data_IF_762728979286
#
_entry.id   IF_762728979286
#
_cell.length_a   1.000
_cell.length_b   1.000
_cell.length_c   1.000
_cell.angle_alpha   90.00
_cell.angle_beta   90.00
_cell.angle_gamma   90.00
#
_symmetry.space_group_name_H-M   'P 1'
#
loop_
_entity.id
_entity.type
_entity.pdbx_description
1 polymer ?
#
# COMPACT_ATOMS: atom_id res chain seq x y z
N UNK A 1 22.30 2.10 31.32
CA UNK A 1 22.07 0.75 32.19
C UNK A 1 21.50 -0.08 30.48
N UNK A 2 22.40 -1.22 31.22
CA UNK A 2 21.85 -2.10 29.60
C UNK A 2 20.92 -2.57 29.80
N UNK A 3 19.55 -2.51 28.65
CA UNK A 3 18.39 -2.97 28.62
C UNK A 3 19.10 -4.93 27.77
N UNK A 4 18.92 -5.51 28.19
CA UNK A 4 18.64 -6.99 27.77
C UNK A 4 17.73 -6.64 26.65
N UNK A 5 18.09 -6.55 25.40
CA UNK A 5 17.46 -6.87 24.51
C UNK A 5 17.15 -8.58 23.56
N UNK A 6 15.85 -9.17 24.10
CA UNK A 6 15.78 -10.37 23.40
C UNK A 6 16.74 -10.29 21.76
N UNK A 7 16.53 -9.44 20.82
CA UNK A 7 16.94 -9.69 19.55
C UNK A 7 17.47 -8.07 19.32
N UNK A 8 18.31 -7.88 18.27
CA UNK A 8 18.78 -6.90 17.80
C UNK A 8 18.79 -6.86 16.12
N UNK A 9 17.95 -6.04 15.32
CA UNK A 9 17.94 -6.08 14.24
C UNK A 9 18.35 -4.93 13.28
N UNK A 10 19.22 -4.92 12.48
CA UNK A 10 19.33 -3.54 11.54
C UNK A 10 18.52 -3.88 10.47
N UNK A 11 17.30 -2.48 9.94
CA UNK A 11 16.95 -2.42 8.51
C UNK A 11 16.46 -1.01 8.62
N UNK A 12 15.88 -1.09 6.74
CA UNK A 12 15.82 0.39 6.74
C UNK A 12 14.04 0.22 7.10
N UNK A 13 13.74 1.93 7.76
CA UNK A 13 12.59 2.05 8.28
C UNK A 13 11.37 1.37 7.04
N UNK A 14 11.38 1.75 5.99
CA UNK A 14 10.47 1.72 4.84
C UNK A 14 10.35 0.32 4.90
N UNK A 15 11.25 -1.18 4.96
CA UNK A 15 11.23 -2.31 4.94
C UNK A 15 10.19 -2.81 5.82
N UNK A 16 10.81 -2.60 7.30
CA UNK A 16 10.18 -2.50 8.34
C UNK A 16 8.65 -2.42 8.30
N UNK A 17 8.38 -1.28 8.02
CA UNK A 17 6.84 -0.91 7.83
C UNK A 17 6.05 -1.75 6.68
N UNK A 18 6.42 -2.62 6.07
CA UNK A 18 5.19 -3.60 5.31
C UNK A 18 4.76 -5.13 6.34
N UNK A 19 3.51 -5.25 6.35
CA UNK A 19 2.14 -6.42 6.51
C UNK A 19 3.03 -7.59 6.57
N UNK A 20 4.28 -7.75 7.48
CA UNK A 20 4.94 -8.97 7.66
C UNK A 20 4.86 -8.56 9.40
N UNK A 21 4.72 -7.74 9.85
CA UNK A 21 4.64 -7.36 11.17
C UNK A 21 3.93 -8.07 12.46
N UNK A 22 2.57 -8.21 12.00
CA UNK A 22 1.44 -9.32 12.55
C UNK A 22 1.90 -10.29 13.09
N UNK A 23 3.08 -11.15 12.36
CA UNK A 23 3.81 -12.33 13.06
C UNK A 23 5.28 -12.02 13.57
N UNK A 24 5.65 -10.66 13.61
CA UNK A 24 7.22 -10.34 14.27
C UNK A 24 7.19 -10.15 15.30
N UNK A 25 6.14 -9.15 15.85
CA UNK A 25 6.14 -8.49 17.35
C UNK A 25 4.94 -8.67 18.00
N UNK A 26 4.94 -8.75 19.41
CA UNK A 26 3.66 -8.44 19.75
C UNK A 26 3.40 -7.07 20.39
N UNK A 27 1.63 -7.00 20.36
CA UNK A 27 1.35 -5.21 21.03
C UNK A 27 2.25 -4.73 22.26
N UNK A 28 2.89 -5.43 22.75
CA UNK A 28 3.94 -4.90 24.08
C UNK A 28 5.11 -5.01 23.89
N UNK A 29 5.97 -5.48 22.25
CA UNK A 29 7.07 -5.34 22.27
C UNK A 29 7.59 -3.90 21.48
N UNK A 30 8.42 -3.75 22.51
CA UNK A 30 9.58 -2.34 22.26
C UNK A 30 10.74 -2.22 21.34
N UNK A 31 11.06 -0.91 20.74
CA UNK A 31 12.26 -1.01 19.91
C UNK A 31 12.77 0.44 20.88
N UNK A 32 14.05 0.73 20.83
CA UNK A 32 14.72 2.12 20.83
C UNK A 32 15.67 2.48 19.41
N UNK A 33 14.71 3.68 19.53
CA UNK A 33 15.22 4.69 18.18
C UNK A 33 15.96 5.06 18.79
N UNK A 34 16.89 5.76 17.66
CA UNK A 34 17.98 7.13 17.54
C UNK A 34 18.99 6.74 19.02
N UNK A 35 19.12 5.63 19.34
CA UNK A 35 20.52 5.39 20.16
C UNK A 35 21.37 5.76 19.67
N UNK A 36 22.39 6.93 20.04
CA UNK A 36 24.00 7.39 19.48
C UNK A 36 24.77 7.03 20.38
N UNK A 37 25.81 7.11 20.11
CA UNK A 37 27.40 7.19 21.61
C UNK A 37 26.93 8.10 22.90
N UNK A 38 26.01 9.06 22.53
CA UNK A 38 25.46 10.37 23.06
C UNK A 38 24.39 10.73 23.83
N UNK A 39 23.83 9.73 23.63
CA UNK A 39 21.77 9.47 23.71
C UNK A 39 20.90 8.01 24.05
N UNK A 40 20.74 8.13 24.79
CA UNK A 40 20.45 6.73 25.31
C UNK A 40 19.20 5.96 24.30
N UNK A 41 18.71 6.81 23.65
CA UNK A 41 17.36 6.72 22.08
C UNK A 41 15.94 6.62 23.31
N UNK A 42 15.68 6.70 22.52
CA UNK A 42 14.12 6.14 23.19
C UNK A 42 12.75 5.23 22.74
N UNK A 43 12.40 4.55 23.72
CA UNK A 43 12.25 3.23 24.45
C UNK A 43 10.34 3.75 23.57
N UNK A 44 10.22 2.87 22.30
CA UNK A 44 8.61 3.24 21.83
C UNK A 44 8.21 1.99 21.60
N UNK A 45 7.08 1.57 21.75
CA UNK A 45 5.93 0.46 21.07
C UNK A 45 6.38 0.41 19.72
N UNK A 46 6.64 -0.78 19.56
CA UNK A 46 6.76 -1.00 17.99
C UNK A 46 5.79 -0.74 16.67
N UNK A 47 4.72 -1.53 17.52
CA UNK A 47 3.43 -1.81 16.33
C UNK A 47 2.60 -0.10 16.41
N UNK A 48 2.70 0.57 17.42
CA UNK A 48 2.15 2.05 17.49
C UNK A 48 2.98 2.63 16.41
N UNK A 49 4.49 2.69 16.54
CA UNK A 49 5.49 3.48 15.80
C UNK A 49 4.87 3.38 14.02
N UNK A 50 5.40 1.60 14.25
CA UNK A 50 5.16 1.24 12.63
C UNK A 50 3.47 1.49 12.08
N UNK A 51 2.33 1.72 12.74
CA UNK A 51 1.37 1.91 12.24
C UNK A 51 1.14 3.69 12.15
N UNK A 52 2.07 4.54 12.48
CA UNK A 52 1.77 5.62 12.54
C UNK A 52 2.91 5.75 11.32
N UNK A 53 4.10 5.09 10.92
CA UNK A 53 5.07 5.60 9.94
C UNK A 53 4.31 4.89 8.86
N UNK A 54 3.49 4.01 8.66
CA UNK A 54 2.68 3.45 7.32
C UNK A 54 1.18 4.24 7.33
N UNK A 55 0.72 4.98 8.55
CA UNK A 55 -0.09 6.04 7.89
C UNK A 55 0.48 7.30 7.25
N UNK A 56 1.66 7.46 7.22
CA UNK A 56 2.32 8.61 6.71
C UNK A 56 3.35 8.26 5.40
N UNK A 57 3.26 6.85 5.80
CA UNK A 57 3.90 6.44 4.05
C UNK A 57 3.05 6.43 3.12
N UNK A 58 1.86 6.21 3.72
CA UNK A 58 0.43 6.25 3.07
C UNK A 58 0.16 7.56 2.59
N UNK A 59 -0.12 8.51 3.13
CA UNK A 59 -0.25 10.11 2.92
C UNK A 59 0.68 10.08 1.77
N UNK A 60 2.11 10.04 2.07
CA UNK A 60 3.13 10.00 0.47
C UNK A 60 2.84 9.74 -0.50
N UNK A 61 2.48 8.01 -0.56
CA UNK A 61 2.02 7.74 -1.47
C UNK A 61 0.50 7.94 -2.54
N UNK A 62 -0.47 8.43 -1.65
CA UNK A 62 -1.60 9.05 -1.98
C UNK A 62 -1.25 10.44 -2.65
N UNK A 63 -0.34 10.86 -2.61
CA UNK A 63 -0.33 12.63 -3.23
C UNK A 63 0.98 11.95 -4.15
N UNK A 64 1.66 11.26 -4.02
CA UNK A 64 2.80 10.77 -5.46
C UNK A 64 1.94 9.98 -6.85
N UNK A 65 0.89 9.38 -6.09
CA UNK A 65 -0.05 8.78 -7.52
C UNK A 65 -0.73 9.86 -7.89
N UNK A 66 -1.70 10.63 -7.25
CA UNK A 66 -1.92 11.62 -7.49
C UNK A 66 -1.47 12.50 -8.35
N UNK A 67 -0.27 12.73 -8.35
CA UNK A 67 0.70 14.01 -8.71
C UNK A 67 1.21 13.33 -10.32
N UNK A 68 1.12 11.84 -9.91
CA UNK A 68 1.69 10.95 -11.42
C UNK A 68 0.45 10.81 -12.35
N UNK A 69 -0.34 10.52 -11.83
CA UNK A 69 -1.51 9.91 -12.73
C UNK A 69 -2.31 11.89 -13.19
N UNK A 70 -2.22 12.71 -12.67
CA UNK A 70 -2.88 13.76 -13.16
C UNK A 70 -1.88 14.45 -14.18
N UNK A 71 -0.93 13.83 -14.42
CA UNK A 71 -0.17 14.49 -15.75
C UNK A 71 -0.50 13.42 -17.02
N UNK A 72 -1.11 12.56 -17.23
CA UNK A 72 -2.32 11.93 -17.95
C UNK A 72 -3.35 11.59 -18.27
N UNK A 73 -4.07 11.38 -18.99
CA UNK A 73 -5.24 11.27 -19.37
C UNK A 73 -5.66 9.78 -18.95
N UNK A 74 -4.91 8.51 -18.27
CA UNK A 74 -5.15 7.35 -18.77
C UNK A 74 -4.49 6.91 -17.06
N UNK A 75 -5.11 5.87 -16.87
CA UNK A 75 -4.49 4.98 -15.58
C UNK A 75 -3.88 3.45 -15.93
N UNK A 76 -3.03 2.90 -15.19
CA UNK A 76 -2.82 1.64 -16.06
C UNK A 76 -3.48 0.83 -14.72
N UNK A 77 -3.01 -0.98 -15.13
CA UNK A 77 -3.36 -1.56 -14.46
C UNK A 77 -3.58 -3.14 -14.32
N UNK A 78 -3.19 -4.46 -13.40
CA UNK A 78 -3.60 -5.76 -13.84
C UNK A 78 -4.84 -6.07 -14.32
N UNK A 79 -5.16 -6.76 -14.94
CA UNK A 79 -6.40 -7.79 -15.29
C UNK A 79 -5.83 -8.81 -15.45
N UNK A 80 -7.18 -9.73 -15.40
CA UNK A 80 -6.95 -11.55 -16.19
C UNK A 80 -6.61 -11.14 -17.07
N UNK A 81 -5.57 -12.35 -17.40
CA UNK A 81 -5.41 -12.77 -18.71
C UNK A 81 -6.90 -12.78 -20.04
N UNK A 82 -7.00 -12.17 -20.48
CA UNK A 82 -8.46 -11.97 -21.96
C UNK A 82 -9.56 -11.08 -21.15
N UNK A 83 -9.09 -10.75 -20.15
CA UNK A 83 -10.58 -10.31 -19.12
C UNK A 83 -10.05 -8.33 -19.63
N UNK A 84 -10.98 -7.56 -19.65
CA UNK A 84 -11.78 -6.18 -19.42
C UNK A 84 -11.84 -5.45 -18.29
N UNK A 85 -11.43 -6.22 -17.53
CA UNK A 85 -12.07 -5.90 -15.77
C UNK A 85 -10.77 -6.21 -14.84
N UNK A 86 -10.24 -5.26 -13.94
CA UNK A 86 -9.47 -5.08 -12.73
C UNK A 86 -9.41 -6.75 -12.05
N UNK A 87 -8.46 -7.37 -11.32
CA UNK A 87 -8.63 -8.42 -10.52
C UNK A 87 -8.49 -7.83 -9.30
N UNK A 88 -9.99 -8.56 -8.76
CA UNK A 88 -9.86 -7.67 -7.39
C UNK A 88 -9.02 -9.01 -6.60
N UNK A 89 -8.57 -8.73 -5.31
CA UNK A 89 -7.70 -9.50 -4.05
C UNK A 89 -8.87 -9.43 -3.27
N UNK A 90 -9.14 -10.72 -2.92
CA UNK A 90 -9.98 -11.45 -2.16
C UNK A 90 -9.36 -11.79 -1.11
N UNK A 91 -9.35 -11.81 0.26
CA UNK A 91 -8.36 -12.70 1.29
C UNK A 91 -9.14 -14.04 1.62
N UNK A 92 -10.27 -14.09 1.80
CA UNK A 92 -11.18 -14.99 2.39
C UNK A 92 -12.84 -14.97 1.80
N UNK A 93 -13.47 -15.81 0.81
CA UNK A 93 -14.49 -16.34 1.16
C UNK A 93 -15.04 -16.46 2.59
N UNK A 94 -15.23 -16.07 3.62
CA UNK A 94 -16.29 -16.42 4.48
C UNK A 94 -16.96 -15.54 5.62
N UNK A 95 -15.42 -14.61 6.39
CA UNK A 95 -16.14 -13.64 7.52
C UNK A 95 -15.75 -12.30 7.39
N UNK A 96 -16.37 -11.80 7.78
CA UNK A 96 -16.26 -10.15 8.05
C UNK A 96 -15.19 -9.22 7.61
N UNK A 97 -14.94 -9.57 6.38
CA UNK A 97 -15.11 -8.46 5.40
C UNK A 97 -14.58 -6.85 5.67
N UNK A 98 -13.09 -6.78 5.56
CA UNK A 98 -12.36 -5.59 4.87
C UNK A 98 -12.44 -5.89 3.41
N UNK A 99 -12.05 -4.63 2.59
CA UNK A 99 -12.56 -4.82 1.26
C UNK A 99 -11.98 -5.70 -0.37
N UNK A 100 -12.66 -6.57 -0.98
CA UNK A 100 -12.06 -6.46 -2.08
C UNK A 100 -11.44 -5.71 -3.14
N UNK A 101 -9.78 -5.40 -2.71
CA UNK A 101 -8.94 -4.78 -3.22
C UNK A 101 -8.74 -4.74 -5.13
N UNK A 102 -8.97 -3.31 -5.45
CA UNK A 102 -9.22 -3.40 -6.67
C UNK A 102 -7.21 -2.83 -6.91
N UNK A 103 -6.23 -3.30 -7.24
CA UNK A 103 -5.05 -2.78 -7.47
C UNK A 103 -5.46 -1.54 -8.91
N UNK A 104 -5.29 -0.34 -8.46
CA UNK A 104 -4.93 0.47 -9.67
C UNK A 104 -3.95 0.89 -9.64
N UNK A 105 -2.75 0.95 -10.60
CA UNK A 105 -1.99 1.07 -10.58
C UNK A 105 -1.20 2.53 -11.43
N UNK A 106 -0.13 2.96 -11.00
CA UNK A 106 0.78 4.55 -11.63
C UNK A 106 0.52 4.20 -12.81
N UNK A 107 1.64 5.53 -13.20
CA UNK A 107 2.22 4.92 -14.96
C UNK A 107 2.34 4.02 -15.35
N UNK A 108 1.81 3.58 -16.50
CA UNK A 108 2.39 2.51 -17.37
C UNK A 108 3.76 1.72 -17.34
N UNK A 109 5.10 2.53 -16.79
CA UNK A 109 6.11 1.61 -16.68
C UNK A 109 6.37 0.63 -15.26
N UNK A 110 5.53 1.60 -14.36
CA UNK A 110 5.50 0.89 -13.16
C UNK A 110 4.32 -0.55 -13.02
N UNK A 111 3.22 -0.33 -13.53
CA UNK A 111 2.39 -1.60 -13.80
C UNK A 111 2.96 -2.39 -14.89
N UNK A 112 3.79 -2.21 -16.01
CA UNK A 112 4.57 -3.18 -16.43
C UNK A 112 5.49 -4.00 -15.21
N UNK A 113 6.66 -3.51 -14.78
CA UNK A 113 7.58 -3.94 -13.85
C UNK A 113 6.85 -4.59 -12.79
N UNK A 114 5.16 -4.81 -11.95
CA UNK A 114 4.92 -4.87 -11.04
C UNK A 114 4.09 -6.42 -11.76
N UNK A 115 3.55 -6.30 -12.88
CA UNK A 115 3.13 -7.39 -13.78
C UNK A 115 4.19 -8.79 -14.02
N UNK A 116 5.86 -7.49 -14.40
CA UNK A 116 6.61 -8.82 -15.21
C UNK A 116 7.02 -9.41 -13.54
N UNK A 117 7.02 -8.75 -12.74
CA UNK A 117 8.27 -9.47 -11.25
C UNK A 117 7.17 -10.31 -10.16
N UNK A 118 6.25 -9.63 -10.51
CA UNK A 118 5.12 -10.51 -9.29
C UNK A 118 3.59 -11.36 -9.70
N UNK A 119 3.05 -10.73 -11.40
CA UNK A 119 2.08 -11.16 -11.83
C UNK A 119 2.13 -11.25 -13.15
N UNK A 120 3.34 -12.49 -13.38
CA UNK A 120 3.81 -12.37 -15.10
C UNK A 120 1.93 -13.23 -15.52
N UNK A 121 0.87 -13.70 -14.80
CA UNK A 121 -0.06 -14.26 -15.33
C UNK A 121 -1.06 -13.45 -15.79
N UNK A 122 -1.08 -12.07 -15.39
CA UNK A 122 -1.58 -11.30 -15.64
C UNK A 122 -1.59 -10.34 -17.20
N UNK A 123 -2.31 -9.49 -17.65
CA UNK A 123 -2.75 -8.70 -18.75
C UNK A 123 -1.84 -7.10 -17.59
N UNK A 124 -1.26 -6.26 -19.23
CA UNK A 124 -1.60 -4.86 -18.32
C UNK A 124 -3.26 -3.95 -19.39
N UNK A 125 -3.73 -3.54 -18.69
CA UNK A 125 -5.27 -2.75 -19.06
C UNK A 125 -5.15 -1.44 -18.95
N UNK A 126 -5.37 -0.59 -19.80
CA UNK A 126 -5.44 1.11 -19.86
C UNK A 126 -6.65 1.38 -19.68
N UNK A 127 -7.02 2.12 -18.92
CA UNK A 127 -7.79 3.11 -18.77
C UNK A 127 -7.77 4.41 -18.09
N UNK A 128 -9.29 4.98 -19.27
CA UNK A 128 -9.07 6.82 -19.27
C UNK A 128 -9.57 7.12 -17.89
N UNK A 129 -8.50 8.11 -17.31
CA UNK A 129 -9.11 9.09 -16.01
C UNK A 129 -10.51 8.71 -15.61
N UNK A 130 -11.51 9.69 -16.90
CA UNK A 130 -12.66 9.54 -16.51
C UNK A 130 -13.71 8.07 -15.90
N UNK A 131 -13.41 7.63 -17.19
CA UNK A 131 -13.88 6.35 -16.43
C UNK A 131 -13.29 5.27 -15.20
N UNK A 132 -12.02 5.69 -14.79
CA UNK A 132 -11.40 5.59 -13.95
C UNK A 132 -12.44 6.48 -12.47
N UNK A 133 -12.45 7.49 -12.74
CA UNK A 133 -12.93 8.43 -11.46
C UNK A 133 -14.90 8.13 -11.71
N UNK A 134 -15.13 7.28 -12.40
CA UNK A 134 -16.38 6.65 -12.16
C UNK A 134 -16.46 5.35 -11.63
N UNK A 135 -15.51 4.61 -12.04
CA UNK A 135 -14.93 3.35 -11.03
C UNK A 135 -14.68 3.58 -9.30
N UNK A 136 -14.12 4.44 -9.16
CA UNK A 136 -14.30 5.10 -7.76
C UNK A 136 -15.19 5.49 -7.17
N UNK A 137 -16.52 6.22 -7.66
CA UNK A 137 -17.58 5.92 -7.44
C UNK A 137 -18.28 5.04 -6.78
N UNK A 138 -18.53 4.31 -8.00
CA UNK A 138 -18.99 2.84 -7.52
C UNK A 138 -18.65 2.19 -6.48
N UNK A 139 -16.91 1.70 -6.14
CA UNK A 139 -16.31 1.36 -5.16
C UNK A 139 -16.06 2.22 -3.76
N UNK A 140 -16.83 3.05 -3.51
CA UNK A 140 -16.92 3.90 -2.75
C UNK A 140 -18.72 3.89 -1.87
N UNK A 141 -19.21 4.23 -3.05
CA UNK A 141 -20.82 3.40 -2.85
C UNK A 141 -21.04 1.70 -1.81
N UNK A 142 -20.12 1.16 -2.05
CA UNK A 142 -19.72 -0.49 -1.95
C UNK A 142 -18.91 -0.56 -0.87
N UNK A 143 -18.46 1.09 -0.27
CA UNK A 143 -17.60 0.65 0.75
C UNK A 143 -16.41 -0.14 1.07
N UNK A 144 -15.94 -0.03 -0.55
CA UNK A 144 -14.33 -0.42 -0.99
C UNK A 144 -13.35 -0.13 -1.11
N UNK A 145 -11.93 -0.64 -0.79
CA UNK A 145 -10.79 0.10 -0.62
C UNK A 145 -10.19 -0.30 -1.88
N UNK A 146 -8.76 0.51 -2.10
CA UNK A 146 -8.34 0.12 -3.48
C UNK A 146 -7.10 0.41 -3.14
N UNK A 147 -5.89 -0.49 -3.75
CA UNK A 147 -4.72 -0.31 -3.61
C UNK A 147 -4.06 0.48 -4.89
N UNK A 148 -3.35 1.56 -4.22
CA UNK A 148 -2.86 2.18 -5.25
C UNK A 148 -1.01 2.22 -4.95
N UNK A 149 -0.08 2.96 -6.54
CA UNK A 149 1.19 2.58 -6.60
C UNK A 149 1.76 1.46 -5.42
N UNK A 150 1.30 0.16 -6.00
CA UNK A 150 2.20 -1.49 -5.61
C UNK A 150 3.62 -1.19 -7.05
N UNK A 151 4.62 -2.05 -5.56
CA UNK A 151 5.57 -1.78 -6.31
C UNK A 151 5.87 -3.54 -6.01
N UNK A 152 7.48 -3.48 -6.91
CA UNK A 152 7.72 -4.61 -7.05
C UNK A 152 8.19 -5.28 -5.67
N UNK A 153 7.56 -6.80 -5.31
CA UNK A 153 8.00 -7.19 -3.80
C UNK A 153 7.49 -6.46 -2.45
N UNK A 154 5.99 -5.31 -2.54
CA UNK A 154 6.15 -4.51 -2.14
C UNK A 154 4.53 -4.32 -1.95
N UNK A 155 3.78 -4.43 -0.88
CA UNK A 155 2.20 -4.44 -0.76
C UNK A 155 2.22 -3.15 -1.05
N UNK A 156 1.39 -2.34 -2.14
CA UNK A 156 0.82 -1.36 -2.11
C UNK A 156 -0.23 -0.68 -0.94
N UNK A 157 -0.31 0.71 -1.12
CA UNK A 157 -1.01 1.70 -0.18
C UNK A 157 -2.70 0.93 -0.20
N UNK A 158 -3.03 0.40 0.60
CA UNK A 158 -4.52 0.13 0.51
C UNK A 158 -5.55 1.25 1.25
N UNK A 159 -6.14 2.01 0.30
CA UNK A 159 -7.16 3.19 0.83
C UNK A 159 -8.47 3.42 0.59
N UNK A 160 -9.88 3.91 0.95
CA UNK A 160 -10.70 3.74 1.12
C UNK A 160 -10.33 4.55 -0.57
N UNK A 161 -11.65 3.88 -1.06
CA UNK A 161 -11.93 4.83 -2.57
C UNK A 161 -12.41 5.87 -2.32
N UNK A 162 -13.15 6.58 -1.04
CA UNK A 162 -13.77 7.85 -0.81
C UNK A 162 -12.22 8.62 -0.69
N UNK A 163 -11.59 8.24 -0.10
CA UNK A 163 -10.39 9.27 0.45
C UNK A 163 -8.97 9.61 -1.06
N UNK A 164 -9.33 8.55 -2.09
CA UNK A 164 -8.65 8.72 -3.47
C UNK A 164 -9.56 9.65 -4.03
N UNK A 165 -10.58 9.19 -4.20
CA UNK A 165 -11.72 10.81 -5.13
C UNK A 165 -11.53 11.66 -4.34
N UNK A 166 -11.32 12.09 -3.16
CA UNK A 166 -11.41 13.39 -2.78
C UNK A 166 -10.12 14.23 -3.10
N UNK A 167 -9.64 12.82 -3.44
CA UNK A 167 -7.29 13.64 -3.88
C UNK A 167 -7.31 14.00 -5.48
N UNK A 168 -7.79 13.20 -6.01
CA UNK A 168 -8.34 12.73 -7.59
C UNK A 168 -9.15 14.26 -8.21
N UNK A 169 -8.42 14.86 -9.33
CA UNK A 169 -9.08 15.77 -10.20
C UNK A 169 -8.60 15.45 -11.55
N UNK A 170 -9.84 14.83 -11.48
CA UNK A 170 -9.93 14.42 -13.16
C UNK A 170 -10.57 15.30 -13.90
#
# INVERSE_FOLDING_TARGET
>A
MIFPFDKVVKMDVDRFATYELDELFDEQDHIIMNQTMEEEGHLLNVVAVTQEVMTELDKIRIKEFVQDVAKYDEVYGLTKKGSKQFILISENDSDEKKPHIMPVWSIKNRALKVRDEDFEECDLITIEGSVFGEWLDELRDDHKAVAIDLKTGVVGTIVSAQKLSNELTF
#
